data_IF_763603642562
#
_entry.id   IF_763603642562
#
_cell.length_a   1.000
_cell.length_b   1.000
_cell.length_c   1.000
_cell.angle_alpha   90.00
_cell.angle_beta   90.00
_cell.angle_gamma   90.00
#
_symmetry.space_group_name_H-M   'P 1'
#
loop_
_entity.id
_entity.type
_entity.pdbx_description
1 polymer ?
#
# COMPACT_ATOMS: atom_id res chain seq x y z
N UNK A 1 -43.67 -8.27 -12.77
CA UNK A 1 -43.87 -7.89 -14.02
C UNK A 1 -45.65 -7.75 -14.76
N UNK A 2 -46.22 -7.98 -14.09
CA UNK A 2 -47.53 -7.52 -13.92
C UNK A 2 -48.01 -6.10 -13.21
N UNK A 3 -47.96 -5.98 -11.96
CA UNK A 3 -47.75 -4.67 -11.57
C UNK A 3 -47.50 -3.34 -11.80
N UNK A 4 -46.36 -2.95 -12.63
CA UNK A 4 -45.63 -1.86 -13.59
C UNK A 4 -46.46 -1.26 -14.30
N UNK A 5 -47.07 -2.45 -15.08
CA UNK A 5 -48.66 -1.87 -16.75
C UNK A 5 -49.73 -1.13 -15.97
N UNK A 6 -50.01 -1.43 -14.26
CA UNK A 6 -51.37 -0.70 -13.98
C UNK A 6 -51.30 0.94 -13.40
N UNK A 7 -49.69 1.37 -13.07
CA UNK A 7 -49.37 2.61 -12.68
C UNK A 7 -49.58 3.70 -13.62
N UNK A 8 -48.59 3.06 -15.12
CA UNK A 8 -48.29 4.00 -16.09
C UNK A 8 -49.62 4.26 -16.90
N UNK A 9 -51.00 3.23 -16.85
CA UNK A 9 -52.37 3.59 -16.84
C UNK A 9 -53.00 5.03 -17.11
N UNK A 10 -52.44 4.88 -15.03
CA UNK A 10 -53.48 6.06 -14.64
C UNK A 10 -52.84 7.26 -14.42
N UNK A 11 -51.50 7.56 -14.83
CA UNK A 11 -51.33 8.68 -15.09
C UNK A 11 -51.42 9.36 -16.54
N UNK A 12 -51.69 8.67 -17.75
CA UNK A 12 -52.31 8.83 -18.81
C UNK A 12 -53.85 9.61 -18.79
N UNK A 13 -54.53 9.34 -17.89
CA UNK A 13 -56.01 9.19 -17.99
C UNK A 13 -56.22 10.56 -17.91
N UNK A 14 -55.43 11.10 -16.70
CA UNK A 14 -55.29 12.77 -16.00
C UNK A 14 -55.52 13.57 -17.20
N UNK A 15 -54.97 13.72 -18.74
CA UNK A 15 -54.61 14.97 -19.09
C UNK A 15 -55.45 14.65 -20.32
N UNK A 16 -56.57 14.51 -20.60
CA UNK A 16 -57.20 14.32 -21.63
C UNK A 16 -58.89 14.90 -21.12
N UNK A 17 -58.78 15.33 -20.29
CA UNK A 17 -60.08 16.47 -20.24
C UNK A 17 -60.42 17.99 -20.23
N UNK A 18 -61.03 18.13 -21.24
CA UNK A 18 -61.17 19.51 -21.69
C UNK A 18 -62.02 20.41 -20.48
N UNK A 19 -61.40 21.57 -20.92
CA UNK A 19 -61.73 23.11 -19.93
C UNK A 19 -63.37 22.84 -20.04
N UNK A 20 -63.91 22.84 -18.88
CA UNK A 20 -65.47 23.82 -19.03
C UNK A 20 -65.36 24.62 -17.81
N UNK A 21 -65.56 26.00 -18.00
CA UNK A 21 -65.27 26.84 -17.30
C UNK A 21 -67.10 27.11 -16.21
N UNK A 22 -66.79 26.82 -14.97
CA UNK A 22 -67.78 27.54 -14.10
C UNK A 22 -66.94 27.68 -12.61
N UNK A 23 -67.08 28.81 -12.28
CA UNK A 23 -66.08 29.42 -10.85
C UNK A 23 -66.52 28.85 -9.79
N UNK A 24 -65.29 27.89 -9.32
CA UNK A 24 -64.88 27.67 -8.26
C UNK A 24 -63.45 27.89 -7.93
N UNK A 25 -63.52 28.53 -6.73
CA UNK A 25 -62.25 28.45 -5.89
C UNK A 25 -61.02 27.51 -6.42
N UNK A 26 -59.77 28.00 -7.00
CA UNK A 26 -58.91 26.94 -7.34
C UNK A 26 -58.67 26.73 -5.89
N UNK A 27 -58.76 25.45 -5.41
CA UNK A 27 -57.58 24.79 -3.97
C UNK A 27 -56.29 24.41 -4.95
N UNK A 28 -56.06 25.27 -4.93
CA UNK A 28 -54.15 24.54 -4.90
C UNK A 28 -53.72 23.27 -4.37
N UNK A 29 -54.19 22.61 -4.43
CA UNK A 29 -53.59 21.18 -3.75
C UNK A 29 -52.38 20.77 -4.27
N UNK A 30 -51.54 21.42 -3.64
CA UNK A 30 -50.04 21.57 -3.65
C UNK A 30 -50.03 19.52 -3.64
N UNK A 31 -49.87 19.03 -4.98
CA UNK A 31 -49.14 17.74 -5.36
C UNK A 31 -47.83 17.99 -5.02
N UNK A 32 -47.66 18.22 -3.72
CA UNK A 32 -46.25 17.38 -3.53
C UNK A 32 -46.12 15.80 -4.35
N UNK A 33 -45.02 16.12 -5.13
CA UNK A 33 -44.76 15.08 -6.30
C UNK A 33 -43.74 13.98 -5.04
N UNK A 34 -44.59 12.98 -4.52
CA UNK A 34 -44.49 12.09 -3.62
C UNK A 34 -43.53 11.21 -4.05
N UNK A 35 -42.26 11.43 -3.29
CA UNK A 35 -40.88 10.90 -4.15
C UNK A 35 -41.17 9.37 -4.10
N UNK A 36 -41.10 8.93 -5.60
CA UNK A 36 -40.90 7.37 -6.12
C UNK A 36 -40.21 6.75 -5.43
N UNK A 37 -40.77 6.01 -4.36
CA UNK A 37 -40.36 5.51 -3.42
C UNK A 37 -40.04 3.69 -4.27
N UNK A 38 -39.64 3.06 -4.03
CA UNK A 38 -38.81 2.02 -5.12
C UNK A 38 -39.48 0.88 -3.66
N UNK A 39 -39.85 -0.09 -3.05
CA UNK A 39 -40.51 -0.93 -2.27
C UNK A 39 -39.63 -2.32 -2.67
N UNK A 40 -38.77 -3.37 -1.87
CA UNK A 40 -38.57 -4.51 -1.38
C UNK A 40 -38.57 -4.96 -0.21
N UNK A 41 -39.07 -6.52 -0.41
CA UNK A 41 -38.73 -7.01 1.11
C UNK A 41 -37.44 -6.93 2.03
N UNK A 42 -36.08 -6.79 1.46
CA UNK A 42 -34.99 -6.55 1.35
C UNK A 42 -34.36 -5.05 1.80
N UNK A 43 -34.92 -3.98 0.86
CA UNK A 43 -34.42 -2.94 0.59
C UNK A 43 -35.39 -1.45 0.04
N UNK A 44 -35.41 -0.25 0.13
CA UNK A 44 -36.40 0.57 0.11
C UNK A 44 -35.53 1.57 -0.66
N UNK A 45 -35.60 2.19 -2.03
CA UNK A 45 -35.08 3.56 -2.38
C UNK A 45 -35.40 4.54 -2.82
N UNK A 46 -34.97 5.46 -2.31
CA UNK A 46 -36.05 6.92 -2.16
C UNK A 46 -35.15 7.22 -3.92
N UNK A 47 -36.02 7.13 -4.87
CA UNK A 47 -35.15 7.56 -6.06
C UNK A 47 -35.16 9.32 -5.85
N UNK A 48 -35.49 10.38 -5.07
CA UNK A 48 -35.18 11.63 -4.94
C UNK A 48 -34.23 12.24 -4.48
N UNK A 49 -33.96 11.16 -3.61
CA UNK A 49 -32.60 11.40 -2.52
C UNK A 49 -31.85 10.65 -2.77
N UNK A 50 -32.18 9.42 -3.63
CA UNK A 50 -30.75 8.75 -4.22
C UNK A 50 -30.15 7.83 -2.85
N UNK A 51 -31.18 7.59 -2.17
CA UNK A 51 -30.94 6.61 -1.19
C UNK A 51 -31.41 5.53 -0.99
N UNK A 52 -30.15 4.24 -1.02
CA UNK A 52 -30.92 3.10 -0.82
C UNK A 52 -30.63 2.53 0.80
N UNK A 53 -31.90 2.33 1.01
CA UNK A 53 -31.78 1.41 2.90
C UNK A 53 -32.07 0.29 2.95
N UNK A 54 -31.08 -1.08 3.38
CA UNK A 54 -31.37 -1.82 3.66
C UNK A 54 -32.13 -2.46 4.88
N UNK A 55 -32.66 -3.71 4.69
CA UNK A 55 -33.59 -3.97 6.16
C UNK A 55 -33.83 -5.75 5.99
N UNK A 56 -33.71 -6.22 6.85
CA UNK A 56 -34.06 -7.20 7.24
C UNK A 56 -32.88 -8.53 6.37
N UNK A 57 -33.23 -9.26 5.92
CA UNK A 57 -32.33 -10.63 5.33
C UNK A 57 -31.88 -10.04 3.62
N UNK A 58 -30.93 -9.97 3.46
CA UNK A 58 -30.59 -9.40 1.98
C UNK A 58 -31.04 -10.52 1.17
N UNK A 59 -31.63 -10.42 0.14
CA UNK A 59 -31.45 -10.52 -0.81
C UNK A 59 -30.40 -10.57 -1.95
N UNK A 60 -29.13 -11.15 -2.33
CA UNK A 60 -28.33 -10.92 -2.93
C UNK A 60 -28.53 -10.80 -4.68
N UNK A 61 -29.40 -11.27 -5.21
CA UNK A 61 -30.01 -11.73 -6.69
C UNK A 61 -30.43 -10.54 -6.59
N UNK A 62 -31.88 -10.10 -5.73
CA UNK A 62 -32.89 -8.74 -5.89
C UNK A 62 -31.88 -7.56 -5.89
N UNK A 63 -31.06 -7.66 -4.41
CA UNK A 63 -30.43 -6.32 -4.57
C UNK A 63 -28.94 -5.99 -5.89
N UNK A 64 -28.77 -7.23 -6.57
CA UNK A 64 -27.92 -7.02 -8.23
C UNK A 64 -28.84 -6.82 -9.36
N UNK A 65 -30.36 -7.32 -9.25
CA UNK A 65 -30.79 -6.81 -9.72
C UNK A 65 -31.38 -5.03 -9.91
N UNK A 66 -31.89 -5.01 -8.94
CA UNK A 66 -31.72 -3.03 -8.47
C UNK A 66 -30.69 -2.05 -8.97
N UNK A 67 -29.09 -3.10 -8.41
CA UNK A 67 -28.17 -2.72 -8.86
C UNK A 67 -28.14 -1.92 -10.47
N UNK A 68 -28.03 -3.15 -11.34
CA UNK A 68 -28.11 -2.71 -12.70
C UNK A 68 -28.63 -1.77 -13.56
N UNK A 69 -30.13 -1.52 -12.31
CA UNK A 69 -30.69 -0.38 -13.05
C UNK A 69 -30.87 1.10 -12.87
N UNK A 70 -30.19 0.78 -11.44
CA UNK A 70 -30.29 1.78 -10.42
C UNK A 70 -29.26 2.40 -9.76
N UNK A 71 -27.82 1.51 -10.04
CA UNK A 71 -26.31 2.28 -9.65
C UNK A 71 -25.98 3.65 -10.02
N UNK A 72 -26.29 4.17 -11.11
CA UNK A 72 -25.59 5.59 -11.49
C UNK A 72 -26.96 6.28 -10.42
N UNK A 73 -28.03 6.17 -10.29
CA UNK A 73 -28.75 7.00 -9.37
C UNK A 73 -28.57 7.07 -7.52
N UNK A 74 -27.84 5.50 -7.23
CA UNK A 74 -28.06 5.44 -5.74
C UNK A 74 -26.56 6.52 -5.00
N UNK A 75 -27.10 7.53 -4.71
CA UNK A 75 -26.23 8.26 -3.42
C UNK A 75 -25.40 8.36 -2.16
N UNK A 76 -26.32 7.21 -1.22
CA UNK A 76 -25.73 6.52 -0.50
C UNK A 76 -26.79 5.77 0.02
N UNK A 77 -25.83 4.86 0.68
CA UNK A 77 -26.45 3.00 1.05
C UNK A 77 -26.37 3.73 2.45
N UNK A 78 -27.39 2.99 3.75
CA UNK A 78 -27.54 2.65 4.70
C UNK A 78 -28.33 1.42 5.01
N UNK A 79 -27.94 0.42 6.17
CA UNK A 79 -28.27 -0.17 6.79
C UNK A 79 -29.30 -0.09 8.10
N UNK A 80 -30.15 -0.59 7.94
CA UNK A 80 -31.05 -0.80 9.34
C UNK A 80 -30.70 -1.75 10.22
N UNK A 81 -30.90 -1.20 11.39
CA UNK A 81 -30.75 -2.46 12.85
C UNK A 81 -31.34 -3.49 12.27
N UNK A 82 -31.19 -4.45 12.19
CA UNK A 82 -31.70 -6.22 12.35
C UNK A 82 -31.20 -6.39 10.15
N UNK A 83 -30.74 -5.69 10.04
CA UNK A 83 -29.96 -6.33 8.41
C UNK A 83 -28.90 -7.26 8.53
N UNK A 84 -29.30 -8.13 8.05
CA UNK A 84 -28.06 -9.15 7.52
C UNK A 84 -28.06 -9.69 6.03
N UNK A 85 -26.59 -9.82 5.90
CA UNK A 85 -25.85 -9.72 4.66
C UNK A 85 -26.04 -11.31 4.10
N UNK A 86 -26.03 -11.05 3.12
CA UNK A 86 -26.00 -13.20 2.59
C UNK A 86 -24.79 -13.60 3.12
N UNK A 87 -24.58 -14.99 3.08
CA UNK A 87 -23.18 -15.44 3.04
C UNK A 87 -22.25 -15.29 1.89
N UNK A 88 -22.60 -14.95 0.76
CA UNK A 88 -22.04 -14.68 -0.01
C UNK A 88 -22.59 -13.35 -0.72
N UNK A 89 -21.50 -12.53 0.04
CA UNK A 89 -22.04 -10.81 -0.14
C UNK A 89 -21.16 -10.82 -1.50
N UNK A 90 -20.80 -11.41 -2.58
CA UNK A 90 -20.00 -11.04 -3.82
C UNK A 90 -20.49 -10.23 -4.16
N UNK A 91 -20.04 -8.69 -4.87
CA UNK A 91 -20.63 -8.06 -5.82
C UNK A 91 -21.54 -7.36 -5.54
N UNK A 92 -22.28 -6.86 -4.06
CA UNK A 92 -23.18 -6.06 -3.46
C UNK A 92 -23.74 -4.89 -3.71
N UNK A 93 -22.34 -4.44 -3.58
CA UNK A 93 -22.65 -2.85 -4.23
C UNK A 93 -21.45 -2.72 -5.59
N UNK A 94 -21.81 -3.25 -6.37
CA UNK A 94 -20.67 -3.07 -7.60
C UNK A 94 -20.57 -2.11 -8.34
N UNK A 95 -20.10 -1.41 -9.11
CA UNK A 95 -20.93 -0.43 -9.38
C UNK A 95 -21.37 1.24 -9.35
N UNK A 96 -21.24 1.02 -7.96
CA UNK A 96 -22.37 2.31 -7.57
C UNK A 96 -21.36 3.44 -7.44
N UNK A 97 -20.86 3.86 -8.93
CA UNK A 97 -19.96 4.87 -9.17
C UNK A 97 -20.45 6.31 -8.58
N UNK A 98 -21.76 6.53 -8.60
CA UNK A 98 -22.16 7.90 -8.05
C UNK A 98 -22.13 7.84 -6.81
N UNK A 99 -22.22 7.02 -5.43
CA UNK A 99 -22.31 6.62 -4.19
C UNK A 99 -21.53 7.36 -3.30
N UNK A 100 -21.50 8.32 -2.97
CA UNK A 100 -19.90 8.89 -2.07
C UNK A 100 -20.86 8.31 -1.06
N UNK A 101 -21.51 7.99 -0.03
CA UNK A 101 -21.28 7.24 1.55
C UNK A 101 -22.29 5.94 1.54
N UNK A 102 -21.52 4.71 2.16
CA UNK A 102 -21.81 3.62 2.54
C UNK A 102 -21.87 3.58 3.99
N UNK A 103 -23.16 3.31 4.62
CA UNK A 103 -23.05 3.23 6.15
C UNK A 103 -23.54 1.79 6.46
N UNK A 104 -23.08 0.61 7.13
CA UNK A 104 -23.02 -0.51 7.11
C UNK A 104 -23.05 -0.91 8.65
N UNK A 105 -22.82 -0.28 9.47
CA UNK A 105 -22.57 -0.41 11.16
C UNK A 105 -23.56 -0.77 11.61
N UNK A 106 -24.53 -1.44 11.09
CA UNK A 106 -25.66 -1.83 11.78
C UNK A 106 -25.98 -3.36 11.27
N UNK A 107 -25.33 -3.59 10.25
CA UNK A 107 -25.17 -5.07 9.13
C UNK A 107 -24.35 -6.29 9.73
N UNK A 108 -25.62 -7.07 10.23
CA UNK A 108 -24.64 -8.49 10.62
C UNK A 108 -23.97 -8.90 9.76
N UNK A 109 -22.55 -8.84 9.32
CA UNK A 109 -21.81 -9.79 8.78
C UNK A 109 -21.47 -11.63 8.83
N UNK A 110 -21.59 -11.73 10.18
CA UNK A 110 -21.35 -13.03 11.04
C UNK A 110 -21.36 -14.35 10.00
N UNK A 111 -22.53 -14.56 9.11
CA UNK A 111 -22.62 -15.57 8.74
C UNK A 111 -21.67 -15.39 6.80
N UNK A 112 -21.28 -14.66 6.84
CA UNK A 112 -20.27 -14.00 5.53
C UNK A 112 -19.19 -14.63 4.95
N UNK A 113 -18.66 -15.62 4.21
CA UNK A 113 -17.75 -16.43 3.63
C UNK A 113 -17.06 -15.55 2.31
N UNK A 114 -17.97 -14.81 1.60
CA UNK A 114 -17.62 -13.75 0.38
C UNK A 114 -17.58 -12.79 0.45
N UNK A 115 -16.79 -11.52 0.22
CA UNK A 115 -16.76 -10.26 0.18
C UNK A 115 -15.97 -10.03 -1.03
N UNK A 116 -15.60 -10.73 -2.15
CA UNK A 116 -15.03 -10.71 -3.27
C UNK A 116 -15.66 -9.25 -4.46
N UNK A 117 -14.75 -8.21 -4.86
CA UNK A 117 -15.83 -7.28 -5.38
C UNK A 117 -17.14 -6.47 -4.82
N UNK A 118 -17.34 -6.54 -3.13
CA UNK A 118 -18.45 -6.02 -2.60
C UNK A 118 -18.72 -4.67 -3.22
N UNK A 119 -17.38 -3.86 -3.02
CA UNK A 119 -17.66 -2.38 -3.23
C UNK A 119 -16.72 -1.86 -4.61
N UNK A 120 -16.71 -2.98 -4.95
CA UNK A 120 -15.56 -2.72 -6.59
C UNK A 120 -16.09 -1.55 -7.30
N UNK A 121 -15.49 -0.52 -7.99
CA UNK A 121 -15.73 0.48 -9.33
C UNK A 121 -17.00 1.79 -8.50
N UNK A 122 -16.91 1.37 -6.82
CA UNK A 122 -17.41 2.49 -6.13
C UNK A 122 -16.52 3.80 -5.86
N UNK A 123 -16.27 4.74 -7.31
CA UNK A 123 -15.55 5.36 -7.47
C UNK A 123 -15.57 6.47 -6.87
N UNK A 124 -16.86 7.29 -6.70
CA UNK A 124 -17.03 8.37 -5.98
C UNK A 124 -17.01 7.98 -4.09
N UNK A 125 -16.88 7.13 -4.23
CA UNK A 125 -17.17 6.39 -2.51
C UNK A 125 -16.29 7.36 -1.43
N UNK A 126 -16.49 8.07 -0.75
CA UNK A 126 -15.89 8.84 0.20
C UNK A 126 -16.08 8.93 1.61
N UNK A 127 -16.65 7.84 2.57
CA UNK A 127 -17.95 7.60 3.13
C UNK A 127 -17.76 6.06 3.52
N UNK A 128 -17.17 5.74 4.27
CA UNK A 128 -17.28 3.80 4.32
C UNK A 128 -17.60 3.46 5.38
N UNK A 129 -18.67 3.21 6.34
CA UNK A 129 -18.80 2.43 7.57
C UNK A 129 -19.28 1.32 7.47
N UNK A 130 -18.08 0.44 8.08
CA UNK A 130 -18.36 -1.10 8.14
C UNK A 130 -17.38 -1.24 9.53
N UNK A 131 -17.97 -0.27 10.30
CA UNK A 131 -17.12 -0.92 11.94
C UNK A 131 -17.32 -2.37 12.32
N UNK A 132 -18.93 -2.43 12.09
CA UNK A 132 -19.54 -3.46 12.47
C UNK A 132 -19.17 -4.66 12.12
N UNK A 133 -17.96 -5.14 10.94
CA UNK A 133 -17.98 -6.29 10.08
C UNK A 133 -17.91 -6.94 10.76
N UNK A 134 -17.99 -7.90 10.90
CA UNK A 134 -17.82 -9.66 11.22
C UNK A 134 -17.16 -9.80 10.19
N UNK A 135 -15.81 -10.20 9.48
CA UNK A 135 -15.04 -10.88 8.81
C UNK A 135 -14.47 -12.45 9.37
N UNK A 136 -14.41 -12.79 10.23
CA UNK A 136 -14.13 -13.99 10.64
C UNK A 136 -14.50 -15.41 9.81
N UNK A 137 -15.41 -15.45 9.01
CA UNK A 137 -15.80 -16.28 8.08
C UNK A 137 -15.32 -16.02 6.69
N UNK A 138 -14.89 -14.63 7.04
CA UNK A 138 -14.37 -15.14 5.14
C UNK A 138 -12.90 -15.63 4.83
N UNK A 139 -13.38 -16.24 3.61
CA UNK A 139 -12.14 -16.61 3.38
C UNK A 139 -11.71 -15.94 1.79
N UNK A 140 -12.62 -14.79 0.87
CA UNK A 140 -12.11 -14.57 -0.28
C UNK A 140 -12.52 -13.17 0.18
N UNK A 141 -11.39 -12.17 -0.07
CA UNK A 141 -11.77 -10.43 -0.36
C UNK A 141 -11.04 -10.20 -2.04
N UNK A 142 -10.77 -10.69 -2.69
CA UNK A 142 -10.32 -10.38 -3.59
C UNK A 142 -11.76 -8.98 -4.59
N UNK A 143 -10.87 -8.21 -5.23
CA UNK A 143 -11.53 -6.83 -5.49
C UNK A 143 -12.05 -6.01 -4.48
N UNK A 144 -12.29 -6.44 -3.41
CA UNK A 144 -13.22 -5.85 -2.27
C UNK A 144 -13.47 -4.49 -2.76
N UNK A 145 -12.56 -3.55 -2.79
CA UNK A 145 -12.38 -2.07 -2.48
C UNK A 145 -11.87 -1.77 -4.22
N UNK A 146 -11.56 -2.76 -5.31
CA UNK A 146 -11.01 -2.23 -6.55
C UNK A 146 -11.37 -1.08 -7.12
N UNK A 147 -10.65 -0.23 -7.24
CA UNK A 147 -10.98 1.39 -8.11
C UNK A 147 -12.08 2.04 -7.13
N UNK A 148 -11.79 1.76 -5.78
CA UNK A 148 -12.96 3.20 -4.67
C UNK A 148 -11.75 4.53 -4.96
N UNK A 149 -11.74 5.24 -5.89
CA UNK A 149 -10.75 6.07 -6.08
C UNK A 149 -10.68 7.18 -5.38
N UNK A 150 -12.17 7.62 -4.61
CA UNK A 150 -11.89 8.78 -3.81
C UNK A 150 -12.04 8.64 -2.30
N UNK A 151 -11.62 6.97 -2.01
CA UNK A 151 -11.78 6.89 -1.03
C UNK A 151 -10.40 7.20 0.08
N UNK A 152 -10.03 8.31 1.09
CA UNK A 152 -8.93 8.65 1.30
C UNK A 152 -8.51 8.01 2.51
N UNK A 153 -9.35 7.07 3.34
CA UNK A 153 -9.15 6.32 4.35
C UNK A 153 -9.97 5.54 4.45
N UNK A 154 -8.94 4.01 5.33
CA UNK A 154 -10.16 3.04 5.61
C UNK A 154 -10.11 2.73 6.62
N UNK A 155 -11.10 2.39 8.04
CA UNK A 155 -11.49 1.81 9.03
C UNK A 155 -11.13 0.45 9.03
N UNK A 156 -10.24 -0.96 9.29
CA UNK A 156 -10.42 -1.86 8.84
C UNK A 156 -10.03 -2.51 10.58
N UNK A 157 -9.84 -1.91 11.41
CA UNK A 157 -9.79 -2.14 12.60
C UNK A 157 -10.62 -3.41 13.48
N UNK A 158 -11.89 -3.94 12.62
CA UNK A 158 -12.55 -5.00 13.01
C UNK A 158 -12.61 -6.18 12.08
N UNK A 159 -11.42 -5.75 11.19
CA UNK A 159 -11.28 -6.94 10.03
C UNK A 159 -10.52 -8.36 10.96
N UNK A 160 -11.04 -9.32 11.26
CA UNK A 160 -10.31 -10.82 11.42
C UNK A 160 -10.06 -11.43 9.81
N UNK A 161 -8.91 -11.35 9.37
CA UNK A 161 -8.33 -12.32 8.16
C UNK A 161 -7.98 -13.58 8.16
N UNK A 162 -7.39 -14.27 9.34
CA UNK A 162 -7.19 -15.28 9.49
C UNK A 162 -7.84 -16.55 8.76
N UNK A 163 -8.74 -16.22 8.06
CA UNK A 163 -9.18 -17.07 7.33
C UNK A 163 -9.53 -16.84 6.13
N UNK A 164 -8.70 -15.92 5.45
CA UNK A 164 -8.83 -15.65 3.92
C UNK A 164 -7.90 -15.85 3.54
N UNK A 165 -7.89 -16.21 2.12
CA UNK A 165 -6.90 -17.10 0.92
C UNK A 165 -6.51 -15.94 -0.09
N UNK A 166 -7.51 -15.77 -0.13
CA UNK A 166 -7.41 -14.53 -2.02
C UNK A 166 -7.71 -13.47 -1.36
N UNK A 167 -6.62 -12.42 -1.44
CA UNK A 167 -6.60 -10.84 -0.80
C UNK A 167 -6.21 -10.19 -2.44
N UNK A 168 -6.14 -10.85 -3.66
CA UNK A 168 -5.88 -10.03 -4.91
C UNK A 168 -6.33 -8.84 -5.06
N UNK A 169 -5.79 -7.68 -5.95
CA UNK A 169 -6.19 -6.31 -6.14
C UNK A 169 -7.13 -5.79 -5.10
N UNK A 170 -7.14 -6.14 -3.46
CA UNK A 170 -8.26 -5.78 -2.55
C UNK A 170 -8.60 -4.06 -2.81
N UNK A 171 -7.16 -3.69 -2.97
CA UNK A 171 -7.53 -2.18 -2.87
C UNK A 171 -6.63 -1.69 -4.35
N UNK A 172 -7.00 -2.49 -5.02
CA UNK A 172 -6.25 -1.85 -6.68
C UNK A 172 -6.77 -0.63 -7.26
N UNK A 173 -6.12 0.60 -7.51
CA UNK A 173 -6.54 1.47 -8.00
C UNK A 173 -7.36 2.62 -6.96
N UNK A 174 -7.67 2.41 -5.55
CA UNK A 174 -7.68 3.52 -4.21
C UNK A 174 -6.75 3.98 -4.41
N UNK A 175 -6.68 5.04 -5.84
CA UNK A 175 -5.90 6.48 -6.02
C UNK A 175 -6.10 7.23 -4.32
N UNK A 176 -6.94 7.35 -3.93
CA UNK A 176 -7.59 8.12 -2.83
C UNK A 176 -6.67 8.15 -1.62
N UNK A 177 -6.10 6.69 -1.56
CA UNK A 177 -5.35 6.43 -0.06
C UNK A 177 -4.33 6.97 0.03
N UNK A 178 -3.78 7.85 1.07
CA UNK A 178 -2.66 8.38 1.68
C UNK A 178 -2.25 7.34 2.38
N UNK A 179 -2.55 6.69 3.31
CA UNK A 179 -2.36 5.53 4.17
C UNK A 179 -3.02 4.45 4.72
N UNK A 180 -2.72 3.97 4.89
CA UNK A 180 -4.07 2.38 5.23
C UNK A 180 -3.30 1.86 6.83
N UNK A 181 -3.80 0.91 7.49
CA UNK A 181 -3.43 0.63 8.87
C UNK A 181 -3.88 -1.16 8.55
N UNK A 182 -2.87 -2.04 8.46
CA UNK A 182 -3.17 -3.43 8.15
C UNK A 182 -2.64 -3.85 9.86
N UNK A 183 -2.03 -3.51 10.13
CA UNK A 183 -1.72 -4.32 11.07
C UNK A 183 -2.40 -5.51 12.14
N UNK A 184 -3.45 -5.50 12.01
CA UNK A 184 -4.38 -6.66 12.93
C UNK A 184 -4.50 -7.73 11.31
N UNK A 185 -4.13 -7.40 10.47
CA UNK A 185 -4.58 -8.62 9.28
C UNK A 185 -3.41 -9.81 9.33
N UNK A 186 -4.11 -10.90 9.68
CA UNK A 186 -3.39 -11.80 9.72
C UNK A 186 -3.46 -12.54 8.05
N UNK A 187 -2.52 -12.97 7.66
CA UNK A 187 -2.10 -13.36 5.81
C UNK A 187 -1.59 -14.66 6.08
N UNK A 188 -1.30 -15.54 6.88
CA UNK A 188 -0.59 -16.83 6.94
C UNK A 188 -1.28 -18.10 6.48
N UNK A 189 -2.72 -18.11 5.96
CA UNK A 189 -3.34 -18.44 5.00
C UNK A 189 -3.54 -17.91 3.45
N UNK A 190 -3.28 -17.36 3.44
CA UNK A 190 -3.41 -15.87 2.09
C UNK A 190 -2.12 -16.76 0.99
N UNK A 191 -2.77 -16.96 -0.28
CA UNK A 191 -2.13 -17.85 -1.28
C UNK A 191 -1.54 -16.93 -2.36
N UNK A 192 -2.71 -15.84 -2.33
CA UNK A 192 -2.79 -14.71 -4.05
C UNK A 192 -3.09 -13.28 -3.17
N UNK A 193 -2.02 -12.46 -3.53
CA UNK A 193 -1.50 -11.02 -3.17
C UNK A 193 -1.34 -10.21 -4.18
N UNK A 194 -1.90 -10.53 -5.41
CA UNK A 194 -1.86 -9.97 -6.98
C UNK A 194 -2.09 -8.50 -7.04
N UNK A 195 -1.57 -7.58 -7.67
CA UNK A 195 -2.42 -6.34 -7.50
C UNK A 195 -2.98 -5.89 -6.15
N UNK A 196 -2.99 -6.28 -5.13
CA UNK A 196 -3.27 -5.64 -3.71
C UNK A 196 -2.94 -4.38 -3.48
N UNK A 197 -2.16 -3.64 -3.98
CA UNK A 197 -2.52 -2.58 -3.97
C UNK A 197 -1.76 -1.85 -5.09
N UNK A 198 -2.21 -2.07 -6.62
CA UNK A 198 -1.49 -1.72 -7.65
C UNK A 198 -2.57 -0.14 -7.81
N UNK A 199 -1.90 0.83 -8.28
CA UNK A 199 -2.27 2.26 -8.20
C UNK A 199 -2.96 2.69 -7.58
N UNK A 200 -2.37 2.37 -6.19
CA UNK A 200 -2.22 3.26 -4.87
C UNK A 200 -1.72 4.53 -4.73
N UNK A 201 -1.52 5.29 -5.61
CA UNK A 201 -0.66 6.59 -6.03
C UNK A 201 -0.39 7.35 -5.73
N UNK A 202 -1.07 7.79 -4.26
CA UNK A 202 -1.36 8.56 -3.44
C UNK A 202 -0.68 7.90 -2.01
N UNK A 203 -0.28 6.67 -1.71
CA UNK A 203 0.14 5.92 -0.85
C UNK A 203 1.54 6.29 -0.14
N UNK A 204 2.09 7.42 0.72
CA UNK A 204 3.41 7.42 0.79
C UNK A 204 4.03 6.77 1.68
N UNK A 205 3.56 6.01 2.28
CA UNK A 205 4.30 4.58 2.71
C UNK A 205 3.16 3.60 3.30
N UNK A 206 3.84 2.19 3.34
CA UNK A 206 2.93 1.47 4.13
C UNK A 206 3.58 0.69 4.64
N UNK A 207 3.04 -0.54 5.76
CA UNK A 207 4.04 -1.24 7.21
C UNK A 207 2.94 -2.49 7.04
N UNK A 208 3.51 -3.02 5.92
CA UNK A 208 3.47 -4.62 5.74
C UNK A 208 4.41 -5.63 6.53
N UNK A 209 4.67 -5.28 7.71
CA UNK A 209 6.07 -5.84 8.65
C UNK A 209 5.25 -7.19 9.37
N UNK A 210 4.03 -7.29 9.55
CA UNK A 210 3.08 -8.30 9.90
C UNK A 210 2.63 -8.79 9.34
N UNK A 211 2.51 -8.79 7.42
CA UNK A 211 2.49 -9.70 6.90
C UNK A 211 3.10 -11.42 7.01
N UNK A 212 2.52 -12.35 7.06
CA UNK A 212 3.04 -13.70 6.70
C UNK A 212 2.77 -13.91 5.49
N UNK A 213 3.65 -14.05 4.52
CA UNK A 213 4.00 -14.42 3.02
C UNK A 213 4.16 -15.96 2.48
N UNK A 214 4.08 -16.06 3.67
CA UNK A 214 5.15 -18.14 3.62
C UNK A 214 4.21 -18.56 2.99
N UNK A 215 2.71 -18.46 2.49
CA UNK A 215 1.82 -19.19 1.58
C UNK A 215 1.82 -18.63 0.48
N UNK A 216 2.20 -17.36 -0.04
CA UNK A 216 1.77 -16.33 -1.07
C UNK A 216 2.50 -17.69 -1.92
N UNK A 217 2.02 -17.57 -3.10
CA UNK A 217 2.46 -17.78 -4.41
C UNK A 217 2.27 -17.27 -6.20
N UNK A 218 1.61 -16.00 -5.53
CA UNK A 218 1.20 -14.94 -6.74
C UNK A 218 1.36 -13.68 -5.94
N UNK A 219 2.42 -12.88 -6.17
CA UNK A 219 2.90 -11.01 -5.66
C UNK A 219 2.88 -10.55 -7.29
N UNK A 220 2.43 -11.02 -8.39
CA UNK A 220 2.46 -10.10 -9.48
C UNK A 220 1.97 -9.03 -9.20
N UNK A 221 2.09 -7.61 -9.75
CA UNK A 221 1.87 -6.21 -9.85
C UNK A 221 1.16 -5.86 -8.26
N UNK A 222 2.18 -6.13 -7.03
CA UNK A 222 1.20 -5.88 -5.82
C UNK A 222 1.36 -4.72 -5.75
N UNK A 223 2.37 -3.49 -6.04
CA UNK A 223 2.63 -2.61 -5.64
C UNK A 223 2.73 -1.92 -7.18
N UNK A 224 2.46 -2.25 -8.36
CA UNK A 224 2.70 -1.41 -9.27
C UNK A 224 1.76 -0.29 -9.13
N UNK A 225 2.73 0.58 -9.92
CA UNK A 225 1.78 1.82 -9.95
C UNK A 225 1.48 3.19 -8.16
N UNK A 226 2.40 2.45 -7.57
CA UNK A 226 2.56 2.95 -6.30
C UNK A 226 3.41 4.14 -6.22
N UNK A 227 3.04 5.26 -7.21
CA UNK A 227 4.12 6.47 -7.04
C UNK A 227 4.02 7.40 -6.13
N UNK A 228 3.37 7.50 -5.32
CA UNK A 228 3.37 7.75 -3.78
C UNK A 228 4.60 7.36 -3.20
N UNK A 229 4.98 5.74 -2.93
CA UNK A 229 6.02 5.27 -2.76
C UNK A 229 7.81 5.83 -2.58
N UNK A 230 8.05 6.01 -1.50
CA UNK A 230 9.58 6.44 -1.33
C UNK A 230 10.46 5.73 -1.29
N UNK A 231 9.94 4.54 -0.07
CA UNK A 231 11.03 3.41 0.43
C UNK A 231 9.66 2.14 0.67
N UNK A 232 10.06 1.15 0.63
CA UNK A 232 9.23 0.05 0.61
C UNK A 232 10.34 -0.87 1.59
N UNK A 233 10.07 -1.53 2.88
CA UNK A 233 10.84 -2.40 3.29
C UNK A 233 9.72 -3.61 3.32
N UNK A 234 10.47 -4.58 3.41
CA UNK A 234 10.36 -6.17 2.62
C UNK A 234 11.00 -6.88 3.44
N UNK A 235 11.93 -6.88 3.97
CA UNK A 235 12.62 -7.58 4.66
C UNK A 235 12.17 -8.97 5.27
N UNK A 236 11.24 -8.58 5.73
CA UNK A 236 10.16 -9.82 6.56
C UNK A 236 9.47 -10.56 5.59
N UNK A 237 9.69 -10.25 4.12
CA UNK A 237 8.73 -11.13 2.90
C UNK A 237 9.34 -12.49 2.93
N UNK A 238 8.55 -13.38 3.24
CA UNK A 238 9.30 -15.12 2.87
C UNK A 238 8.78 -15.56 1.44
N UNK A 239 9.41 -15.19 0.32
CA UNK A 239 8.90 -15.52 -0.84
C UNK A 239 9.15 -16.66 -1.42
N UNK A 240 9.90 -17.41 -0.35
CA UNK A 240 10.07 -19.25 -1.18
C UNK A 240 8.91 -20.03 -1.53
N UNK A 241 7.93 -19.76 -1.30
CA UNK A 241 6.98 -19.97 -2.46
C UNK A 241 5.83 -19.39 -3.39
N UNK A 242 6.87 -18.43 -4.13
CA UNK A 242 6.35 -17.45 -5.08
C UNK A 242 6.78 -17.91 -6.52
N UNK A 243 5.80 -18.08 -7.29
CA UNK A 243 5.96 -18.16 -9.01
C UNK A 243 5.92 -17.07 -9.20
N UNK A 244 5.08 -16.40 -9.03
CA UNK A 244 4.81 -15.25 -9.64
C UNK A 244 4.94 -13.61 -9.20
N UNK A 245 6.20 -12.68 -9.93
CA UNK A 245 6.12 -11.44 -9.08
C UNK A 245 6.28 -10.42 -10.39
N UNK A 246 5.89 -10.74 -11.17
CA UNK A 246 6.02 -9.99 -12.49
C UNK A 246 5.46 -8.21 -12.10
N UNK A 247 5.84 -7.59 -12.74
CA UNK A 247 5.57 -5.77 -12.66
C UNK A 247 5.49 -5.70 -11.09
N UNK A 248 6.02 -6.27 -10.22
CA UNK A 248 5.10 -6.09 -8.58
C UNK A 248 5.57 -4.77 -8.17
N UNK A 249 6.67 -3.96 -8.92
CA UNK A 249 7.70 -3.05 -8.34
C UNK A 249 6.99 -2.17 -9.22
N UNK A 250 6.36 -2.17 -11.29
CA UNK A 250 6.25 -1.25 -11.88
C UNK A 250 5.73 -0.26 -11.67
N UNK A 251 6.60 1.28 -12.12
CA UNK A 251 5.95 2.24 -11.95
C UNK A 251 6.06 2.74 -10.74
N UNK A 252 6.76 2.10 -9.71
CA UNK A 252 7.16 3.01 -8.54
C UNK A 252 8.28 4.07 -8.66
N UNK A 253 7.71 5.28 -9.82
CA UNK A 253 8.54 6.44 -10.23
C UNK A 253 9.16 6.94 -8.87
N UNK A 254 8.77 7.47 -8.04
CA UNK A 254 9.28 7.81 -6.73
C UNK A 254 10.09 7.04 -5.73
N UNK A 255 9.96 5.95 -5.75
CA UNK A 255 11.01 5.01 -5.13
C UNK A 255 12.49 4.75 -5.07
N UNK A 256 12.65 5.74 -3.98
CA UNK A 256 14.91 5.51 -4.35
C UNK A 256 15.12 4.14 -3.64
N UNK A 257 14.11 3.56 -2.75
CA UNK A 257 15.37 2.64 -1.84
C UNK A 257 14.26 1.17 -1.65
N UNK A 258 14.42 -0.21 -2.14
CA UNK A 258 13.68 -1.03 -1.20
C UNK A 258 14.20 -2.40 -0.47
N UNK A 259 14.31 -2.69 -0.02
CA UNK A 259 14.71 -3.77 0.98
C UNK A 259 14.14 -5.03 0.54
N UNK A 260 15.02 -5.78 -0.34
CA UNK A 260 14.82 -7.36 -0.91
C UNK A 260 15.59 -8.62 -0.13
N UNK A 261 16.35 -8.13 0.61
CA UNK A 261 17.47 -9.16 1.83
C UNK A 261 17.09 -10.14 2.10
N UNK A 262 15.49 -10.54 2.31
CA UNK A 262 14.47 -11.65 2.64
C UNK A 262 14.23 -12.58 1.39
N UNK A 263 14.56 -12.13 0.29
CA UNK A 263 13.73 -12.52 -1.02
C UNK A 263 14.74 -14.07 -1.12
N UNK A 264 13.83 -14.75 -1.09
CA UNK A 264 14.17 -16.21 -1.71
C UNK A 264 13.45 -16.37 -3.38
N UNK A 265 13.86 -16.63 -4.47
CA UNK A 265 13.58 -16.38 -5.99
C UNK A 265 13.74 -17.88 -6.79
N UNK A 266 14.25 -18.70 -5.51
CA UNK A 266 14.34 -20.08 -6.43
C UNK A 266 13.10 -20.96 -7.12
N UNK A 267 11.89 -20.85 -6.54
CA UNK A 267 10.82 -21.08 -7.83
C UNK A 267 10.11 -19.86 -8.16
N UNK A 268 10.61 -19.10 -8.82
CA UNK A 268 10.21 -17.88 -9.25
C UNK A 268 10.25 -17.94 -10.93
N UNK A 269 9.21 -17.97 -11.48
CA UNK A 269 9.42 -18.21 -13.11
C UNK A 269 9.25 -17.09 -14.38
N UNK A 270 8.30 -16.31 -13.46
CA UNK A 270 8.16 -15.19 -14.10
C UNK A 270 8.46 -13.55 -13.08
N UNK A 271 9.75 -13.17 -13.63
CA UNK A 271 9.54 -11.53 -12.90
C UNK A 271 10.04 -10.67 -13.74
N UNK A 272 9.46 -10.38 -15.24
CA UNK A 272 9.24 -9.72 -16.54
C UNK A 272 8.88 -8.10 -15.63
N UNK A 273 9.14 -6.77 -16.54
CA UNK A 273 9.01 -5.74 -15.57
C UNK A 273 8.93 -5.14 -14.34
N UNK A 274 9.73 -6.36 -13.65
CA UNK A 274 9.74 -6.28 -11.83
C UNK A 274 10.11 -4.61 -11.35
N UNK A 275 11.08 -4.01 -12.06
CA UNK A 275 11.26 -2.73 -11.90
C UNK A 275 11.02 -1.32 -12.68
N UNK A 276 10.83 -2.08 -13.71
CA UNK A 276 10.29 -1.20 -14.65
C UNK A 276 9.75 0.07 -14.55
N UNK A 277 9.82 1.53 -14.99
CA UNK A 277 9.60 2.65 -14.26
C UNK A 277 9.91 2.99 -13.13
N UNK A 278 10.84 2.35 -12.47
CA UNK A 278 11.40 2.99 -11.15
C UNK A 278 12.44 4.09 -11.23
N UNK A 279 11.96 5.40 -12.24
CA UNK A 279 13.01 6.14 -12.41
C UNK A 279 13.30 7.06 -11.13
N UNK A 280 13.60 6.77 -10.29
CA UNK A 280 13.98 7.36 -8.82
C UNK A 280 14.61 6.34 -8.07
N UNK A 281 14.89 4.98 -8.67
CA UNK A 281 16.00 4.26 -7.94
C UNK A 281 17.29 4.33 -8.41
N UNK A 282 17.98 4.72 -7.38
CA UNK A 282 19.63 4.68 -7.53
C UNK A 282 20.94 3.75 -7.66
N UNK A 283 20.39 2.85 -6.81
CA UNK A 283 20.61 1.44 -6.54
C UNK A 283 19.75 0.55 -5.77
N UNK A 284 20.13 -0.70 -6.49
CA UNK A 284 19.27 -2.24 -6.14
C UNK A 284 20.19 -2.79 -5.58
N UNK A 285 20.06 -4.33 -4.44
CA UNK A 285 20.80 -5.45 -4.18
C UNK A 285 19.45 -6.16 -4.06
N UNK A 286 20.05 -7.49 -5.31
CA UNK A 286 19.79 -8.56 -6.29
C UNK A 286 20.62 -9.71 -5.48
N UNK A 287 21.78 -9.62 -4.51
CA UNK A 287 22.38 -11.02 -3.99
C UNK A 287 21.46 -11.82 -3.73
N UNK A 288 20.65 -11.99 -2.67
CA UNK A 288 19.69 -13.06 -2.54
C UNK A 288 18.94 -13.81 -3.87
N UNK A 289 18.91 -13.31 -5.04
CA UNK A 289 17.97 -13.52 -6.47
C UNK A 289 19.26 -14.79 -6.58
N UNK A 290 18.26 -16.05 -7.24
CA UNK A 290 18.03 -17.28 -8.00
C UNK A 290 17.13 -17.09 -9.05
N UNK A 291 17.96 -16.77 -10.16
CA UNK A 291 17.59 -16.71 -11.25
C UNK A 291 17.59 -18.12 -12.23
N UNK A 292 17.80 -19.03 -11.59
CA UNK A 292 18.13 -20.61 -12.48
C UNK A 292 16.67 -20.76 -12.95
N UNK A 293 15.15 -20.51 -12.32
CA UNK A 293 14.08 -21.27 -12.65
C UNK A 293 13.52 -20.19 -13.41
N UNK A 294 13.92 -18.72 -13.56
CA UNK A 294 13.50 -17.84 -13.95
C UNK A 294 13.29 -17.88 -15.70
N UNK A 295 11.90 -18.05 -16.14
CA UNK A 295 11.66 -18.24 -17.90
C UNK A 295 11.21 -16.76 -18.33
N UNK A 296 10.70 -15.93 -17.44
CA UNK A 296 10.73 -14.30 -18.62
C UNK A 296 10.90 -13.34 -17.32
N UNK A 297 11.99 -12.33 -17.51
CA UNK A 297 12.68 -11.28 -17.20
C UNK A 297 12.75 -10.24 -18.06
N UNK A 298 11.98 -10.14 -19.42
CA UNK A 298 12.53 -8.66 -20.18
C UNK A 298 11.62 -7.83 -19.43
N UNK A 299 12.27 -6.69 -20.21
CA UNK A 299 11.78 -5.08 -19.28
C UNK A 299 12.15 -4.92 -18.29
N UNK A 300 12.77 -5.47 -17.53
CA UNK A 300 12.63 -5.71 -15.69
C UNK A 300 13.25 -4.43 -15.28
N UNK A 301 14.37 -3.60 -16.02
CA UNK A 301 14.69 -2.21 -15.70
C UNK A 301 14.91 -1.49 -16.93
N UNK A 302 13.33 -1.13 -17.48
CA UNK A 302 12.87 -0.33 -18.36
C UNK A 302 12.78 0.81 -17.64
N UNK A 303 13.03 2.16 -18.11
CA UNK A 303 13.16 3.42 -17.24
C UNK A 303 13.55 3.36 -16.15
N UNK A 304 14.72 2.54 -15.93
CA UNK A 304 15.46 2.86 -14.25
C UNK A 304 16.06 3.92 -14.88
N UNK A 305 16.21 4.80 -15.21
CA UNK A 305 17.47 6.03 -15.72
C UNK A 305 18.29 6.28 -14.79
N UNK A 306 17.68 6.58 -13.34
CA UNK A 306 18.94 6.73 -12.37
C UNK A 306 19.70 5.82 -11.70
N UNK A 307 19.10 4.32 -12.36
CA UNK A 307 19.92 3.58 -11.88
C UNK A 307 21.32 3.05 -11.63
N UNK A 308 22.25 3.19 -10.91
CA UNK A 308 23.92 3.72 -11.41
C UNK A 308 24.57 2.57 -10.05
N UNK A 309 24.13 2.04 -9.40
CA UNK A 309 24.36 0.68 -8.23
C UNK A 309 24.07 -0.70 -8.47
N UNK A 310 24.28 -1.74 -8.97
CA UNK A 310 23.05 -3.03 -8.94
C UNK A 310 24.39 -4.26 -8.35
N UNK A 311 23.57 -4.30 -7.37
CA UNK A 311 24.48 -6.27 -6.78
C UNK A 311 24.13 -6.98 -7.27
N UNK A 312 24.75 -8.32 -7.20
CA UNK A 312 24.11 -9.42 -8.50
C UNK A 312 24.56 -10.65 -7.36
N UNK A 313 23.97 -11.50 -6.65
CA UNK A 313 24.61 -12.91 -6.42
C UNK A 313 24.60 -13.66 -7.16
N UNK A 314 25.42 -14.59 -6.52
CA UNK A 314 26.53 -15.84 -7.44
C UNK A 314 25.24 -16.67 -7.92
N UNK A 315 23.89 -16.76 -8.09
CA UNK A 315 22.49 -17.32 -9.00
C UNK A 315 22.35 -16.53 -9.80
N UNK A 316 22.43 -15.27 -9.68
CA UNK A 316 21.95 -14.31 -10.52
C UNK A 316 22.96 -13.93 -11.80
N UNK A 317 23.18 -15.18 -12.58
CA UNK A 317 24.10 -15.73 -13.31
C UNK A 317 24.63 -14.33 -14.65
N UNK A 318 23.25 -13.98 -15.29
CA UNK A 318 23.33 -13.17 -16.57
C UNK A 318 21.95 -12.03 -15.92
N UNK A 319 22.38 -11.18 -16.51
CA UNK A 319 21.36 -10.23 -17.12
C UNK A 319 21.56 -9.73 -18.91
N UNK A 320 20.67 -10.30 -19.21
CA UNK A 320 20.25 -10.65 -20.64
C UNK A 320 19.99 -9.00 -21.52
N UNK A 321 20.19 -8.70 -22.42
CA UNK A 321 19.51 -7.05 -23.04
C UNK A 321 18.16 -6.63 -22.59
N UNK A 322 17.48 -7.55 -22.92
CA UNK A 322 16.28 -7.77 -23.07
C UNK A 322 15.46 -7.32 -21.64
N UNK A 323 16.24 -7.29 -20.65
CA UNK A 323 16.13 -6.28 -19.29
C UNK A 323 16.11 -5.33 -19.59
N UNK A 324 16.30 -4.35 -20.47
CA UNK A 324 16.59 -2.89 -20.80
C UNK A 324 17.15 -2.08 -19.44
N UNK A 325 18.43 -2.37 -19.05
CA UNK A 325 18.67 -2.03 -18.11
C UNK A 325 19.59 -0.76 -18.81
N UNK A 326 19.82 0.30 -18.20
CA UNK A 326 20.47 1.45 -19.10
C UNK A 326 21.52 1.50 -18.96
N UNK A 327 22.72 1.73 -19.99
CA UNK A 327 24.08 0.98 -20.13
C UNK A 327 24.77 2.25 -19.84
N UNK A 328 24.63 3.77 -20.49
CA UNK A 328 25.18 4.90 -20.38
C UNK A 328 26.72 4.57 -21.00
N UNK A 329 27.52 5.11 -20.37
CA UNK A 329 29.05 4.66 -20.78
C UNK A 329 29.67 3.48 -20.48
N UNK A 330 28.76 2.46 -19.55
CA UNK A 330 28.99 1.11 -19.29
C UNK A 330 28.57 0.73 -18.43
N UNK A 331 29.20 -0.16 -17.73
CA UNK A 331 28.94 -0.94 -16.11
C UNK A 331 30.31 -1.20 -16.16
N UNK A 332 30.97 -0.93 -14.73
CA UNK A 332 32.57 -1.80 -13.96
C UNK A 332 31.83 -2.42 -12.99
N UNK A 333 32.49 -3.73 -12.65
CA UNK A 333 32.77 -4.45 -11.54
C UNK A 333 33.53 -3.54 -10.47
N UNK A 334 32.73 -3.44 -9.10
CA UNK A 334 33.72 -2.53 -8.19
C UNK A 334 35.17 -2.78 -7.80
N UNK A 335 35.69 -3.78 -8.06
CA UNK A 335 36.68 -4.55 -8.17
C UNK A 335 37.55 -4.56 -9.02
N UNK A 336 36.96 -4.80 -10.16
CA UNK A 336 37.70 -3.88 -11.61
C UNK A 336 37.77 -2.55 -12.46
N UNK A 337 37.62 -1.80 -11.35
CA UNK A 337 36.77 -0.44 -12.44
C UNK A 337 37.30 -0.01 -13.26
N UNK A 338 38.34 -0.38 -14.17
CA UNK A 338 39.12 0.16 -15.26
C UNK A 338 38.58 -0.96 -16.43
N UNK A 339 37.12 -1.78 -16.27
CA UNK A 339 37.42 -2.98 -17.46
C UNK A 339 35.55 -2.65 -17.75
N UNK A 340 35.07 -2.41 -18.71
CA UNK A 340 33.68 -2.41 -18.47
C UNK A 340 33.15 -3.74 -19.22
N UNK A 341 32.21 -4.07 -18.23
CA UNK A 341 31.87 -5.49 -18.46
C UNK A 341 30.14 -5.57 -19.25
N UNK A 342 29.13 -4.68 -19.86
CA UNK A 342 28.03 -4.28 -20.12
C UNK A 342 28.09 -4.31 -21.09
N UNK A 343 28.77 -4.57 -22.67
CA UNK A 343 28.81 -4.74 -23.61
C UNK A 343 29.20 -2.93 -24.08
N UNK A 344 28.64 -2.92 -25.36
CA UNK A 344 28.44 -1.24 -26.23
C UNK A 344 27.28 -1.01 -26.63
N UNK A 345 25.95 -1.90 -26.39
CA UNK A 345 24.55 -1.79 -26.48
C UNK A 345 24.45 -0.39 -25.75
N UNK A 346 23.14 -0.05 -26.15
CA UNK A 346 21.94 1.15 -25.32
C UNK A 346 21.63 0.37 -24.14
N UNK A 347 21.79 -0.93 -24.04
CA UNK A 347 21.53 -1.81 -22.57
C UNK A 347 22.75 -2.47 -22.60
N UNK A 348 22.49 -2.89 -21.38
CA UNK A 348 23.78 -3.55 -20.20
C UNK A 348 23.43 -4.80 -20.37
N UNK A 349 24.51 -5.35 -21.20
CA UNK A 349 24.40 -7.20 -20.87
C UNK A 349 25.44 -7.19 -19.93
N UNK A 350 25.38 -8.21 -18.84
CA UNK A 350 26.17 -7.99 -17.62
C UNK A 350 26.29 -9.96 -17.32
N UNK A 351 27.29 -10.64 -17.60
CA UNK A 351 27.91 -11.72 -17.29
C UNK A 351 28.31 -12.02 -16.24
N UNK A 352 27.67 -12.73 -15.06
CA UNK A 352 27.77 -12.68 -13.79
C UNK A 352 28.30 -13.96 -13.25
N UNK A 353 29.57 -13.99 -12.38
CA UNK A 353 30.49 -15.06 -11.96
C UNK A 353 30.33 -15.47 -10.67
N UNK A 354 29.56 -14.90 -9.51
CA UNK A 354 29.88 -14.53 -8.50
C UNK A 354 28.64 -13.34 -7.49
N UNK A 355 29.12 -12.90 -6.61
CA UNK A 355 28.57 -12.01 -5.83
C UNK A 355 29.71 -10.67 -6.29
N UNK A 356 28.73 -10.00 -6.94
CA UNK A 356 29.37 -8.78 -7.72
C UNK A 356 28.55 -7.52 -7.49
N UNK A 357 28.86 -6.83 -6.92
CA UNK A 357 28.61 -5.40 -7.39
C UNK A 357 29.37 -4.39 -8.22
N UNK A 358 28.23 -3.77 -9.28
CA UNK A 358 28.13 -3.22 -10.49
C UNK A 358 27.93 -1.79 -10.39
N UNK A 359 29.18 -0.87 -10.67
CA UNK A 359 28.44 0.88 -11.10
C UNK A 359 28.76 1.11 -12.56
N UNK A 360 27.16 2.18 -12.56
CA UNK A 360 27.22 2.81 -14.18
C UNK A 360 28.21 3.74 -14.17
N UNK A 361 29.20 4.09 -15.25
CA UNK A 361 29.97 4.69 -15.69
C UNK A 361 28.52 5.65 -16.29
N UNK A 362 29.44 7.32 -15.52
CA UNK A 362 29.34 8.85 -16.68
C UNK A 362 27.92 9.48 -15.40
N UNK A 363 27.50 8.76 -14.37
CA UNK A 363 26.50 8.99 -13.25
C UNK A 363 26.93 9.89 -12.19
N UNK A 364 28.21 9.90 -11.94
CA UNK A 364 28.97 10.31 -11.00
C UNK A 364 28.95 12.14 -10.72
N UNK A 365 27.41 12.52 -10.96
CA UNK A 365 27.35 14.37 -10.69
C UNK A 365 26.47 14.37 -9.54
N UNK A 366 26.00 13.24 -9.00
CA UNK A 366 24.87 13.25 -7.61
C UNK A 366 25.76 12.73 -6.88
N UNK A 367 26.63 12.95 -5.85
CA UNK A 367 26.49 12.73 -4.90
C UNK A 367 25.83 11.81 -3.89
N UNK A 368 25.90 10.12 -3.29
CA UNK A 368 25.18 9.85 -2.79
C UNK A 368 24.23 10.28 -1.84
N UNK A 369 23.32 10.85 -2.38
CA UNK A 369 22.57 11.14 -1.00
C UNK A 369 22.65 10.29 0.15
N UNK A 370 22.92 10.86 1.44
CA UNK A 370 23.00 9.66 2.52
C UNK A 370 21.62 9.02 2.93
N UNK A 371 21.30 8.27 2.30
CA UNK A 371 20.05 7.84 2.63
C UNK A 371 19.78 6.67 3.79
N UNK A 372 21.02 7.35 4.90
CA UNK A 372 20.80 6.19 6.05
C UNK A 372 19.58 6.34 6.91
N UNK A 373 19.07 5.92 7.34
CA UNK A 373 17.98 5.97 8.08
C UNK A 373 17.85 6.71 9.88
N UNK A 374 19.71 5.90 10.20
CA UNK A 374 20.22 6.19 10.98
C UNK A 374 21.20 7.18 10.46
N UNK A 375 22.04 8.22 11.85
CA UNK A 375 22.99 8.66 12.03
C UNK A 375 24.21 7.86 11.49
N UNK A 376 25.22 8.45 10.78
CA UNK A 376 26.29 8.22 10.52
C UNK A 376 27.72 9.08 10.97
N UNK A 377 28.91 8.55 11.24
CA UNK A 377 30.08 9.66 11.62
C UNK A 377 29.82 10.12 12.51
N UNK A 378 29.33 9.39 13.47
CA UNK A 378 29.33 9.67 15.25
C UNK A 378 30.38 10.00 15.80
N UNK A 379 30.90 11.21 15.99
CA UNK A 379 31.94 11.64 16.58
C UNK A 379 31.77 11.96 17.93
N UNK A 380 32.86 11.80 19.23
CA UNK A 380 32.49 12.13 20.22
C UNK A 380 33.56 13.43 20.28
N UNK A 381 33.48 14.37 21.15
CA UNK A 381 34.81 14.91 21.98
C UNK A 381 34.04 15.14 23.24
N UNK A 382 35.46 15.20 23.90
CA UNK A 382 35.46 15.58 25.27
C UNK A 382 35.57 16.24 25.90
N UNK A 383 35.16 16.92 26.67
CA UNK A 383 35.65 18.57 27.42
C UNK A 383 35.89 17.81 29.22
N UNK A 384 36.83 18.49 29.30
CA UNK A 384 37.84 17.97 30.55
C UNK A 384 37.61 18.96 31.55
N UNK A 385 37.15 20.05 31.22
CA UNK A 385 36.28 21.25 31.93
C UNK A 385 35.38 20.98 32.90
N UNK A 386 34.25 20.44 32.11
CA UNK A 386 32.96 20.08 32.60
C UNK A 386 32.57 18.68 32.81
N UNK A 387 33.43 17.45 32.53
CA UNK A 387 33.43 16.23 32.03
C UNK A 387 32.33 15.73 31.89
N UNK A 388 32.25 16.76 29.96
CA UNK A 388 30.69 16.46 29.53
C UNK A 388 31.50 15.84 27.78
N UNK A 389 30.40 15.20 27.38
CA UNK A 389 30.43 14.57 25.71
C UNK A 389 29.83 15.26 24.91
N UNK A 390 30.30 16.13 23.73
CA UNK A 390 29.88 16.62 22.37
C UNK A 390 30.14 15.50 21.65
N UNK A 391 28.65 15.07 21.28
CA UNK A 391 28.32 14.10 20.20
C UNK A 391 27.62 14.62 18.98
N UNK A 392 28.45 14.61 17.55
CA UNK A 392 27.98 15.22 16.10
C UNK A 392 27.88 14.32 15.47
N UNK A 393 27.05 14.07 14.23
CA UNK A 393 26.57 13.24 13.63
C UNK A 393 26.35 13.90 11.98
N UNK A 394 26.19 12.67 11.23
CA UNK A 394 25.88 13.24 9.82
C UNK A 394 24.36 13.61 10.03
N UNK A 395 23.72 14.80 8.79
CA UNK A 395 22.61 14.65 9.07
C UNK A 395 21.80 13.48 8.23
N UNK A 396 20.56 12.99 8.57
CA UNK A 396 19.34 11.39 8.37
C UNK A 396 18.67 12.77 7.23
N UNK A 397 18.23 12.51 6.28
CA UNK A 397 17.81 12.90 5.30
C UNK A 397 16.27 12.90 5.69
N UNK A 398 14.93 13.50 5.78
CA UNK A 398 13.93 13.50 6.20
C UNK A 398 13.72 13.46 7.60
N UNK A 399 14.79 12.95 8.75
CA UNK A 399 14.81 12.89 9.63
C UNK A 399 14.11 14.44 10.18
N UNK A 400 13.07 14.42 11.16
CA UNK A 400 12.40 15.24 12.08
C UNK A 400 13.04 15.62 13.21
N UNK A 401 13.21 14.51 13.75
CA UNK A 401 14.05 14.08 15.27
C UNK A 401 15.34 13.16 15.20
N UNK A 402 15.94 13.66 16.34
CA UNK A 402 17.12 12.60 16.83
C UNK A 402 16.72 12.16 17.86
N UNK A 403 17.55 11.04 18.94
CA UNK A 403 17.30 10.69 19.69
C UNK A 403 18.43 9.94 20.22
N UNK A 404 18.83 10.12 21.29
CA UNK A 404 20.03 9.43 22.24
C UNK A 404 19.74 8.72 23.41
N UNK A 405 20.42 7.06 23.14
CA UNK A 405 20.05 6.13 23.79
C UNK A 405 21.80 5.83 24.29
N UNK A 406 21.90 5.25 25.81
CA UNK A 406 22.49 4.57 26.68
C UNK A 406 22.84 3.45 26.88
N UNK A 407 23.69 2.79 27.13
CA UNK A 407 23.90 1.51 27.73
C UNK A 407 24.44 1.26 28.62
N UNK A 408 23.51 1.14 29.79
CA UNK A 408 23.61 0.82 31.43
C UNK A 408 22.78 -0.40 31.99
N UNK A 409 23.57 -0.41 32.90
CA UNK A 409 23.43 -2.12 33.82
C UNK A 409 22.64 -3.05 32.66
N UNK A 410 23.12 -3.39 31.76
CA UNK A 410 22.18 -4.92 30.44
C UNK A 410 20.93 -3.89 29.61
N UNK A 411 21.20 -2.68 30.10
CA UNK A 411 20.24 -2.16 29.03
C UNK A 411 20.34 -0.58 28.15
N UNK A 412 19.15 -0.80 27.37
CA UNK A 412 19.49 0.56 26.71
C UNK A 412 18.27 1.50 27.16
N UNK A 413 18.88 2.99 27.73
CA UNK A 413 18.23 3.76 28.27
C UNK A 413 17.53 5.09 27.45
N UNK A 414 16.60 5.38 27.14
CA UNK A 414 16.81 6.87 26.17
C UNK A 414 16.84 8.25 27.18
N UNK A 415 18.12 8.62 26.55
CA UNK A 415 18.35 10.12 27.53
C UNK A 415 17.28 11.50 27.26
N UNK A 416 17.16 11.35 25.45
CA UNK A 416 16.20 12.53 24.65
C UNK A 416 15.84 11.76 23.67
N UNK A 417 14.53 12.43 22.77
CA UNK A 417 14.38 11.77 21.71
C UNK A 417 13.59 13.52 20.98
N UNK A 418 14.28 14.75 21.50
CA UNK A 418 14.12 15.92 21.49
C UNK A 418 14.81 16.66 20.47
N UNK A 419 16.12 16.09 20.03
CA UNK A 419 16.87 17.10 19.13
C UNK A 419 16.37 17.30 17.62
N UNK A 420 16.75 18.42 17.60
CA UNK A 420 16.46 18.51 15.93
C UNK A 420 17.63 19.31 15.53
N UNK A 421 18.94 19.48 15.87
CA UNK A 421 20.01 19.62 15.33
C UNK A 421 20.72 18.10 15.04
N UNK A 422 21.98 17.59 14.68
CA UNK A 422 22.90 17.11 14.78
C UNK A 422 24.20 16.95 15.42
N UNK A 423 23.92 17.54 16.98
CA UNK A 423 24.34 17.86 17.81
C UNK A 423 24.09 17.14 19.36
N UNK A 424 24.71 16.55 20.13
CA UNK A 424 24.21 16.61 21.44
C UNK A 424 24.91 17.08 22.20
N UNK A 425 24.99 17.41 23.62
CA UNK A 425 25.64 17.69 24.37
C UNK A 425 25.40 17.20 25.60
N UNK A 426 26.56 15.67 26.44
CA UNK A 426 25.81 15.28 27.92
C UNK A 426 25.68 16.47 28.80
N UNK A 427 24.77 15.54 29.59
CA UNK A 427 24.67 16.15 31.09
C UNK A 427 26.71 16.71 31.54
N UNK A 428 27.02 17.55 32.28
CA UNK A 428 27.86 18.10 33.29
C UNK A 428 28.27 17.01 34.33
N UNK A 429 29.35 16.79 34.33
CA UNK A 429 30.09 15.98 35.66
C UNK A 429 29.83 14.28 35.51
N UNK A 430 29.79 14.11 34.07
CA UNK A 430 30.26 12.56 34.35
C UNK A 430 31.36 12.18 34.77
N UNK A 431 31.28 10.41 35.39
CA UNK A 431 32.17 9.81 35.86
C UNK A 431 33.28 9.51 35.44
N UNK A 432 35.03 10.17 35.90
CA UNK A 432 36.17 9.85 35.22
C UNK A 432 36.21 8.49 35.08
N UNK A 433 37.02 7.91 34.02
CA UNK A 433 37.03 6.10 34.06
C UNK A 433 36.35 5.82 33.63
N UNK A 434 35.15 5.84 33.49
CA UNK A 434 34.08 5.21 33.18
C UNK A 434 33.94 5.01 31.42
N UNK A 435 33.16 4.10 30.84
CA UNK A 435 32.78 3.86 29.42
C UNK A 435 31.29 3.89 29.29
N UNK A 436 31.09 4.61 28.37
CA UNK A 436 29.18 4.49 28.30
C UNK A 436 29.06 4.22 26.58
N UNK A 437 28.17 3.13 26.47
CA UNK A 437 28.12 3.24 24.90
C UNK A 437 27.01 3.42 24.21
N UNK A 438 26.92 4.28 23.39
CA UNK A 438 25.91 5.33 23.21
C UNK A 438 25.19 5.16 21.48
N UNK A 439 24.43 4.86 21.65
CA UNK A 439 23.35 5.54 20.00
C UNK A 439 22.89 6.02 19.91
N UNK A 440 22.92 6.62 18.69
CA UNK A 440 22.34 8.04 17.95
C UNK A 440 21.25 7.53 16.92
N UNK A 441 19.97 8.05 17.39
CA UNK A 441 18.68 7.29 16.66
C UNK A 441 18.05 8.46 15.65
N UNK A 442 18.18 8.41 14.47
CA UNK A 442 16.81 9.24 13.90
C UNK A 442 15.07 8.91 14.07
N UNK A 443 14.56 10.22 13.59
CA UNK A 443 13.14 10.11 13.28
C UNK A 443 12.89 9.87 11.85
N UNK A 444 12.17 9.13 10.89
CA UNK A 444 11.89 9.53 9.73
C UNK A 444 10.76 9.35 9.13
N UNK A 445 9.31 10.07 8.73
CA UNK A 445 8.48 9.19 8.64
C UNK A 445 7.39 9.11 9.85
N UNK A 446 7.80 9.73 11.18
CA UNK A 446 7.37 9.15 12.35
C UNK A 446 7.66 7.97 13.01
N UNK A 447 8.94 7.52 12.43
CA UNK A 447 9.46 5.86 13.01
C UNK A 447 10.67 6.44 13.00
N UNK A 448 11.61 5.45 14.65
CA UNK A 448 12.85 5.50 14.61
C UNK A 448 13.47 4.05 14.20
N UNK A 449 14.35 4.64 14.17
CA UNK A 449 15.53 3.77 13.16
C UNK A 449 16.63 3.20 14.56
N UNK A 450 16.37 2.25 15.38
CA UNK A 450 16.58 1.54 16.89
C UNK A 450 17.63 0.71 16.48
N UNK A 451 17.43 -0.02 15.80
CA UNK A 451 17.92 -1.34 15.01
C UNK A 451 19.37 -0.95 14.75
N UNK A 452 19.35 -0.11 13.37
CA UNK A 452 20.96 0.23 13.23
C UNK A 452 21.20 1.62 14.00
N UNK A 453 20.76 2.17 14.94
CA UNK A 453 21.13 3.12 15.52
C UNK A 453 22.06 2.18 16.84
N UNK A 454 21.23 1.05 17.17
CA UNK A 454 22.55 0.48 18.43
C UNK A 454 23.26 -0.01 17.58
N UNK A 455 23.33 -0.98 16.33
CA UNK A 455 24.25 -1.44 15.87
C UNK A 455 25.24 -0.22 15.76
N UNK A 456 25.11 0.85 15.45
CA UNK A 456 25.91 1.90 15.00
C UNK A 456 26.85 2.69 16.09
N UNK A 457 26.60 2.35 17.38
CA UNK A 457 26.92 2.73 19.01
C UNK A 457 28.23 3.17 19.05
N UNK A 458 28.68 4.15 19.58
CA UNK A 458 29.94 4.60 19.80
C UNK A 458 30.02 4.17 21.30
N UNK A 459 31.57 3.60 21.53
CA UNK A 459 31.72 3.82 22.88
C UNK A 459 32.82 4.93 23.17
N UNK A 460 32.54 5.72 24.37
CA UNK A 460 33.13 7.31 24.65
C UNK A 460 33.69 6.81 26.39
N UNK A 461 34.69 6.74 26.70
CA UNK A 461 35.94 6.55 27.71
C UNK A 461 35.56 7.92 28.52
N UNK A 462 34.98 8.09 29.67
CA UNK A 462 35.52 9.48 29.94
C UNK A 462 37.06 9.86 31.00
N UNK A 463 37.74 10.89 30.80
CA UNK A 463 38.99 11.23 31.41
C UNK A 463 38.62 11.36 32.54
#
# INVERSE_FOLDING_TARGET
>A
MQAKKILAVVMSLCLTAGAVSYGASIITQNITAQAAEIEADCYSFNETTGVLTLKGEIDRDALKEFGYEYDGKVKSVVAEKGTILPQNSSTLFFYYNNCTSIDLSKADTGNVTNMSSMFSECSALTKLDISSFDTSNVTNMEDMFYRCSSLSSIDLSSFDTSNVTNMSAMFYGCKGLTSIDLKNFDTGKVTKMSGMFLNCSKLTSIDVSGFDTSSVTNMGSMFYGCTGLTRLDLSRFNTSSVIYMYSMFNGCSNLKKIDLSGFDTRKVEEMYTLFAGCSSLTSIDLSSFDTSNVIYMNDMFTLCEKLSTLTLGKNFKKLPENTYLPNGDGWVNVNAPKTVVSGNGNYAVIENNGKNTYKRLGTDSEEPENTNTYPTNIKAAYSEQYHQVRFTWDKVEGADRYGIAVFLAGKWRIQTQNITATVYTSPKNLTPGKSYKVAVAARVGGSWDTINAIKNAVTVTIK
#
